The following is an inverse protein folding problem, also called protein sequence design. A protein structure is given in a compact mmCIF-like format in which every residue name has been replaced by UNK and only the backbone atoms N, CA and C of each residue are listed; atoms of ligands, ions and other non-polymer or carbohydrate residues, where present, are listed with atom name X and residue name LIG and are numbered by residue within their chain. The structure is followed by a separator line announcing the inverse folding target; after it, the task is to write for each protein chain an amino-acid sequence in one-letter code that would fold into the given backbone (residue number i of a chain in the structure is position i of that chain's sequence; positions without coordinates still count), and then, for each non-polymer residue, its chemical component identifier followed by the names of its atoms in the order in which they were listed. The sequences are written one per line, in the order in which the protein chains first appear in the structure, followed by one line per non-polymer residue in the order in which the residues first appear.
data_IF_618784447699
#
_entry.id   IF_618784447699
#
_cell.length_a   1.000
_cell.length_b   1.000
_cell.length_c   1.000
_cell.angle_alpha   90.00
_cell.angle_beta   90.00
_cell.angle_gamma   90.00
#
_symmetry.space_group_name_H-M   'P 1'
#
loop_
_entity.id
_entity.type
_entity.pdbx_description
1 polymer ?
#
# COMPACT_ATOMS: atom_id res chain seq x y z
N UNK A 1 -2.62 -39.82 11.01
CA UNK A 1 -2.78 -38.53 11.15
C UNK A 1 -3.67 -37.81 11.93
N UNK A 2 -4.74 -38.30 12.21
CA UNK A 2 -5.59 -37.59 13.21
C UNK A 2 -5.14 -37.80 14.54
N UNK A 3 -4.58 -39.33 15.32
CA UNK A 3 -3.81 -39.38 16.27
C UNK A 3 -2.50 -38.25 16.53
N UNK A 4 -2.12 -38.35 15.59
CA UNK A 4 -0.64 -37.50 15.74
C UNK A 4 -1.16 -35.84 16.15
N UNK A 5 -1.84 -35.44 15.21
CA UNK A 5 -2.44 -33.96 15.56
C UNK A 5 -3.15 -34.19 15.94
N UNK A 6 -3.60 -34.89 17.40
CA UNK A 6 -4.46 -34.74 18.63
C UNK A 6 -3.52 -34.32 19.67
N UNK A 7 -2.33 -35.32 19.47
CA UNK A 7 -1.50 -35.68 20.10
C UNK A 7 -0.21 -34.44 20.48
N UNK A 8 0.42 -33.40 19.26
CA UNK A 8 0.98 -32.51 18.88
C UNK A 8 0.15 -31.33 18.81
N UNK A 9 -0.97 -31.06 19.08
CA UNK A 9 -1.85 -30.10 18.41
C UNK A 9 -1.34 -28.69 19.04
N UNK A 10 -1.31 -28.87 20.46
CA UNK A 10 -0.84 -27.84 21.23
C UNK A 10 0.80 -26.94 20.76
N UNK A 11 1.50 -27.71 20.58
CA UNK A 11 2.85 -27.72 20.03
C UNK A 11 2.58 -27.54 18.61
N UNK A 12 2.17 -28.02 18.06
CA UNK A 12 1.80 -27.36 16.30
C UNK A 12 1.14 -26.08 16.59
N UNK A 13 0.26 -25.88 17.24
CA UNK A 13 -0.90 -24.41 17.10
C UNK A 13 0.59 -23.21 18.32
N UNK A 14 1.17 -23.67 18.59
CA UNK A 14 2.30 -22.62 19.27
C UNK A 14 3.87 -22.69 18.14
N UNK A 15 3.96 -23.57 17.42
CA UNK A 15 4.79 -23.18 16.84
C UNK A 15 3.95 -22.08 14.97
N UNK A 16 3.02 -22.42 14.37
CA UNK A 16 2.01 -21.92 13.86
C UNK A 16 2.37 -20.10 13.85
N UNK A 17 1.74 -20.14 15.57
CA UNK A 17 1.62 -18.67 16.41
C UNK A 17 2.84 -17.87 16.31
N UNK A 18 3.88 -18.63 16.19
CA UNK A 18 5.36 -18.14 16.33
C UNK A 18 6.00 -17.75 15.05
N UNK A 19 5.18 -18.76 14.11
CA UNK A 19 5.49 -18.02 12.60
C UNK A 19 4.61 -17.08 12.26
N UNK A 20 3.83 -16.94 12.71
CA UNK A 20 3.03 -15.62 12.90
C UNK A 20 3.41 -14.03 13.17
N UNK A 21 3.79 -14.21 14.07
CA UNK A 21 4.80 -12.94 15.09
C UNK A 21 5.85 -12.87 14.37
N UNK A 22 7.00 -14.04 13.80
CA UNK A 22 7.73 -13.67 12.65
C UNK A 22 7.61 -12.91 11.45
N UNK A 23 6.96 -13.46 11.18
CA UNK A 23 5.89 -13.01 9.85
C UNK A 23 5.77 -11.43 10.02
N UNK A 24 4.93 -11.24 10.87
CA UNK A 24 4.77 -9.94 11.83
C UNK A 24 5.67 -8.94 12.08
N UNK A 25 7.06 -9.41 12.43
CA UNK A 25 8.33 -8.50 12.87
C UNK A 25 8.93 -8.57 11.39
N UNK A 26 8.85 -9.77 10.26
CA UNK A 26 9.75 -9.59 8.78
C UNK A 26 9.16 -8.62 8.02
N UNK A 27 7.85 -7.87 8.30
CA UNK A 27 7.47 -7.07 7.44
C UNK A 27 7.71 -5.97 7.47
N UNK A 28 8.30 -5.46 8.75
CA UNK A 28 8.83 -4.53 8.71
C UNK A 28 10.45 -3.88 8.30
N UNK A 29 10.66 -5.13 8.13
CA UNK A 29 12.62 -5.54 7.49
C UNK A 29 12.54 -5.49 5.81
N UNK A 30 10.87 -5.80 5.43
CA UNK A 30 10.54 -5.83 3.82
C UNK A 30 9.88 -4.80 3.26
N UNK A 31 11.10 -3.62 2.57
CA UNK A 31 10.79 -2.88 1.90
C UNK A 31 9.65 -2.73 0.64
N UNK A 32 9.13 -4.35 0.49
CA UNK A 32 8.15 -4.31 -0.54
C UNK A 32 6.45 -4.84 -0.61
N UNK A 33 6.06 -3.75 -1.71
CA UNK A 33 4.66 -4.20 -2.04
C UNK A 33 3.71 -3.66 -1.20
N UNK A 34 3.56 -4.27 0.24
CA UNK A 34 2.69 -4.08 1.37
C UNK A 34 2.47 -2.79 1.91
N UNK A 35 3.59 -1.82 2.19
CA UNK A 35 3.60 -0.57 2.55
C UNK A 35 2.06 0.49 2.10
N UNK A 36 1.87 0.03 1.24
CA UNK A 36 0.53 0.93 0.96
C UNK A 36 -1.11 -0.09 2.23
N UNK A 37 -0.92 -0.77 2.68
CA UNK A 37 -1.77 -1.48 3.22
C UNK A 37 -1.45 -1.09 4.80
N UNK A 38 -1.84 0.14 5.10
CA UNK A 38 -1.89 0.14 6.76
C UNK A 38 -3.40 0.52 7.42
N UNK A 39 -3.73 -0.59 8.52
CA UNK A 39 -4.80 -0.47 9.21
C UNK A 39 -4.38 0.00 10.71
N UNK A 40 -5.22 1.05 11.61
CA UNK A 40 -5.24 0.58 13.23
C UNK A 40 -6.63 0.04 13.40
N UNK A 41 -6.50 -0.67 15.20
CA UNK A 41 -7.45 -0.71 15.97
C UNK A 41 -6.72 0.11 16.89
N UNK A 42 -7.78 1.33 17.19
CA UNK A 42 -8.38 2.20 18.18
C UNK A 42 -6.23 2.98 18.09
N UNK A 43 -5.68 3.22 17.19
CA UNK A 43 -4.73 4.16 16.93
C UNK A 43 -3.36 2.99 17.25
N UNK A 44 -3.64 1.71 16.98
CA UNK A 44 -2.61 1.14 17.60
C UNK A 44 -2.30 0.23 16.16
N UNK A 45 -1.20 0.01 15.62
CA UNK A 45 -1.20 -0.43 14.41
C UNK A 45 -1.37 -1.91 14.26
N UNK A 46 -1.86 -2.60 13.26
CA UNK A 46 -2.37 -3.94 13.69
C UNK A 46 -1.48 -5.36 13.48
N UNK A 47 -0.16 -4.41 13.20
CA UNK A 47 1.55 -4.63 13.38
C UNK A 47 1.25 -5.49 15.04
N UNK A 48 0.79 -4.90 16.20
CA UNK A 48 1.13 -4.96 17.04
C UNK A 48 0.06 -5.88 17.97
N UNK A 49 -1.34 -5.69 17.36
CA UNK A 49 -2.38 -6.25 17.67
C UNK A 49 -2.07 -7.83 17.02
N UNK A 50 -1.96 -8.10 16.06
CA UNK A 50 -1.78 -9.13 15.82
C UNK A 50 -0.42 -9.87 16.44
N UNK A 51 0.76 -9.06 16.99
CA UNK A 51 1.21 -9.97 17.98
C UNK A 51 0.90 -10.29 18.66
N UNK A 52 0.36 -9.46 19.67
CA UNK A 52 -0.53 -9.38 21.29
C UNK A 52 -1.73 -10.47 20.79
N UNK A 53 -2.35 -11.05 19.97
CA UNK A 53 -3.21 -11.58 19.40
C UNK A 53 -2.38 -13.42 19.50
N UNK A 54 -1.36 -13.02 18.48
CA UNK A 54 -0.69 -14.58 18.55
C UNK A 54 -0.22 -14.99 20.09
N UNK A 55 0.76 -14.37 20.35
CA UNK A 55 1.34 -14.14 21.75
C UNK A 55 0.10 -15.10 23.16
N UNK A 56 -1.30 -14.12 22.90
CA UNK A 56 -2.29 -14.81 24.13
C UNK A 56 -2.62 -16.22 23.17
N UNK A 57 -2.44 -16.22 21.72
CA UNK A 57 -2.90 -18.00 21.71
C UNK A 57 -1.65 -18.67 21.99
N UNK A 58 -0.40 -18.54 22.20
CA UNK A 58 1.06 -18.91 22.34
C UNK A 58 0.35 -19.67 23.71
N UNK A 59 -0.07 -18.11 25.04
CA UNK A 59 -0.39 -18.52 26.14
C UNK A 59 -1.41 -19.63 26.23
N UNK A 60 -2.27 -19.41 26.23
CA UNK A 60 -3.71 -20.12 26.10
C UNK A 60 -3.10 -21.73 25.89
N UNK A 61 -2.64 -21.69 24.79
CA UNK A 61 -1.67 -23.39 24.00
C UNK A 61 -0.80 -23.81 24.83
N UNK A 62 0.02 -23.07 25.48
CA UNK A 62 1.03 -23.56 26.74
C UNK A 62 0.10 -23.91 27.77
N UNK A 63 -0.59 -23.22 28.62
CA UNK A 63 -1.23 -23.42 29.33
C UNK A 63 -2.77 -24.22 29.18
N UNK A 64 -2.06 -25.49 28.24
CA UNK A 64 -3.30 -26.53 27.44
C UNK A 64 -4.70 -25.75 27.85
N UNK A 65 -5.24 -24.61 27.31
CA UNK A 65 -6.68 -24.61 27.61
C UNK A 65 -7.27 -24.08 26.20
N UNK A 66 -7.65 -25.45 25.76
CA UNK A 66 -7.79 -25.58 24.42
C UNK A 66 -9.56 -24.97 24.25
N UNK A 67 -10.62 -24.36 24.78
CA UNK A 67 -11.81 -23.64 24.87
C UNK A 67 -11.42 -22.59 24.73
N UNK A 68 -10.55 -22.18 25.16
CA UNK A 68 -9.92 -20.12 24.55
C UNK A 68 -9.16 -20.63 23.42
N UNK A 69 -8.28 -21.16 22.97
CA UNK A 69 -7.84 -21.57 21.63
C UNK A 69 -8.15 -21.60 20.75
N UNK A 70 -9.54 -22.58 20.94
CA UNK A 70 -10.41 -22.47 19.96
C UNK A 70 -11.24 -21.35 19.13
N UNK A 71 -11.88 -20.57 21.00
CA UNK A 71 -12.32 -19.55 19.99
C UNK A 71 -11.46 -18.26 19.98
N UNK A 72 -10.72 -18.05 20.17
CA UNK A 72 -9.39 -16.88 19.90
C UNK A 72 -9.48 -17.36 18.51
N UNK A 73 -8.88 -18.47 17.77
CA UNK A 73 -9.29 -18.79 16.29
C UNK A 73 -10.12 -18.41 15.84
N UNK A 74 -11.28 -19.03 16.39
CA UNK A 74 -12.79 -18.59 15.45
C UNK A 74 -12.92 -16.78 15.41
N UNK A 75 -12.71 -16.35 16.01
CA UNK A 75 -12.90 -14.95 16.32
C UNK A 75 -11.70 -14.14 15.81
N UNK A 76 -10.40 -14.38 15.01
CA UNK A 76 -9.61 -14.46 14.29
C UNK A 76 -10.17 -14.48 12.76
N UNK A 77 -10.38 -16.05 12.82
CA UNK A 77 -11.20 -15.80 11.29
C UNK A 77 -12.18 -14.75 11.19
N UNK A 78 -13.39 -14.57 11.85
CA UNK A 78 -13.70 -13.46 11.65
C UNK A 78 -13.29 -11.92 10.88
N UNK A 79 -12.30 -11.79 12.15
CA UNK A 79 -11.46 -10.55 11.55
C UNK A 79 -10.65 -11.03 10.39
N UNK A 80 -10.21 -11.92 9.89
CA UNK A 80 -9.84 -12.05 8.31
C UNK A 80 -10.35 -12.02 7.20
N UNK A 81 -11.62 -12.31 7.40
CA UNK A 81 -12.86 -12.36 6.56
C UNK A 81 -13.28 -10.71 6.27
N UNK A 82 -13.14 -9.73 7.10
CA UNK A 82 -13.18 -8.32 7.40
C UNK A 82 -11.84 -7.60 6.30
N UNK A 83 -10.92 -8.63 6.63
CA UNK A 83 -9.40 -8.11 5.89
C UNK A 83 -9.37 -8.26 4.33
N UNK A 84 -9.70 -9.59 4.55
CA UNK A 84 -10.23 -9.94 3.05
C UNK A 84 -10.78 -9.03 1.95
N UNK A 85 -12.05 -8.72 2.83
CA UNK A 85 -13.26 -8.06 2.01
C UNK A 85 -12.36 -6.95 1.70
N UNK A 86 -11.74 -6.26 2.68
CA UNK A 86 -11.42 -4.58 2.55
C UNK A 86 -10.21 -4.88 1.40
N UNK A 87 -8.94 -5.92 1.29
CA UNK A 87 -8.01 -5.85 0.51
C UNK A 87 -9.10 -5.95 -0.67
N UNK A 88 -10.07 -6.82 -1.19
CA UNK A 88 -10.77 -6.89 -2.50
C UNK A 88 -11.20 -5.70 -2.95
N UNK A 89 -12.31 -4.92 -2.14
CA UNK A 89 -12.60 -3.98 -2.25
C UNK A 89 -11.85 -2.78 -3.20
N UNK A 90 -10.75 -2.80 -2.39
CA UNK A 90 -9.84 -1.75 -2.62
C UNK A 90 -8.62 -2.22 -4.05
N UNK A 91 -8.72 -3.28 -4.20
CA UNK A 91 -7.78 -4.12 -5.31
C UNK A 91 -6.05 -3.61 -5.22
N UNK A 92 -6.41 -3.88 -3.51
CA UNK A 92 -4.89 -4.05 -2.99
C UNK A 92 -4.69 -5.56 -2.18
N UNK A 93 -3.45 -6.34 -2.63
CA UNK A 93 -3.09 -7.38 -2.22
C UNK A 93 -2.01 -7.67 -1.16
N UNK A 94 -2.04 -8.00 -0.30
CA UNK A 94 -0.60 -8.40 1.00
C UNK A 94 -0.45 -9.39 1.13
N UNK A 95 0.57 -9.63 -0.02
CA UNK A 95 1.51 -11.05 0.90
C UNK A 95 1.46 -11.56 2.28
N UNK A 96 1.61 -10.37 3.00
CA UNK A 96 2.22 -11.16 4.23
C UNK A 96 1.00 -11.38 5.20
N UNK A 97 -0.67 -9.94 4.86
CA UNK A 97 -1.47 -10.52 5.41
C UNK A 97 -2.32 -12.30 5.04
N UNK A 98 -2.06 -12.19 3.65
CA UNK A 98 -2.87 -13.60 3.12
C UNK A 98 -1.91 -14.28 4.05
N UNK A 99 -0.71 -14.33 3.89
CA UNK A 99 0.20 -15.84 4.43
C UNK A 99 0.09 -15.83 6.18
N UNK A 100 -0.48 -14.55 6.90
CA UNK A 100 -1.04 -14.70 8.25
C UNK A 100 -1.96 -15.27 8.27
N UNK A 101 -3.12 -14.63 7.30
CA UNK A 101 -5.06 -15.52 7.14
C UNK A 101 -4.16 -16.69 7.13
N UNK A 102 -3.48 -17.37 6.14
CA UNK A 102 -3.19 -19.11 5.99
C UNK A 102 -3.02 -19.69 7.18
N UNK A 103 -1.41 -19.21 8.26
CA UNK A 103 -1.08 -19.32 9.20
C UNK A 103 -2.44 -19.61 9.98
N UNK A 104 -3.24 -19.02 10.43
CA UNK A 104 -4.59 -18.61 11.37
C UNK A 104 -5.57 -19.61 10.97
N UNK A 105 -5.85 -19.97 9.85
CA UNK A 105 -6.87 -21.03 9.12
C UNK A 105 -6.18 -22.37 9.70
N UNK A 106 -4.66 -22.47 9.59
CA UNK A 106 -4.21 -23.76 9.33
C UNK A 106 -4.27 -24.36 10.69
N UNK A 107 -4.39 -22.88 11.55
CA UNK A 107 -4.21 -23.22 13.05
C UNK A 107 -5.49 -23.59 13.48
N UNK A 108 -6.71 -22.82 13.00
CA UNK A 108 -7.64 -23.41 13.55
C UNK A 108 -8.00 -24.47 12.91
N UNK A 109 -7.50 -25.11 11.79
CA UNK A 109 -8.20 -26.54 11.60
C UNK A 109 -7.71 -27.66 12.28
N UNK A 110 -5.94 -27.30 12.76
CA UNK A 110 -5.45 -28.05 13.69
C UNK A 110 -6.16 -28.51 15.15
N UNK A 111 -7.11 -27.51 15.09
CA UNK A 111 -7.71 -27.13 16.56
C UNK A 111 -9.42 -27.81 16.20
N UNK A 112 -9.36 -27.63 14.90
CA UNK A 112 -11.24 -27.95 14.98
C UNK A 112 -11.58 -29.35 15.42
N UNK A 113 -12.52 -29.44 16.23
CA UNK A 113 -13.45 -30.46 16.33
C UNK A 113 -14.71 -30.48 16.32
N UNK A 114 -15.25 -31.65 15.67
CA UNK A 114 -16.46 -32.05 15.29
C UNK A 114 -17.84 -31.89 15.77
N UNK A 115 -18.61 -30.91 15.95
CA UNK A 115 -19.54 -30.53 16.98
C UNK A 115 -20.34 -31.62 17.23
N UNK A 116 -21.04 -32.05 18.27
CA UNK A 116 -22.02 -32.97 19.14
C UNK A 116 -23.54 -32.64 18.18
N UNK A 117 -23.39 -31.45 17.58
CA UNK A 117 -24.87 -31.51 16.73
C UNK A 117 -24.92 -31.34 15.50
N UNK A 118 -23.65 -31.96 15.25
CA UNK A 118 -23.87 -33.14 13.41
C UNK A 118 -24.64 -34.63 13.79
N UNK A 119 -23.97 -34.93 15.20
CA UNK A 119 -24.97 -36.27 15.27
C UNK A 119 -26.32 -36.29 15.45
N UNK A 120 -26.96 -34.92 15.93
CA UNK A 120 -28.44 -35.17 16.64
C UNK A 120 -29.50 -34.56 16.04
N UNK A 121 -29.24 -33.52 16.09
CA UNK A 121 -30.31 -32.58 14.81
C UNK A 121 -29.70 -31.90 13.33
N UNK A 122 -29.98 -32.25 12.07
CA UNK A 122 -29.29 -31.66 11.36
C UNK A 122 -30.13 -30.46 10.91
N UNK A 123 -30.92 -30.00 11.12
CA UNK A 123 -31.55 -28.36 11.16
C UNK A 123 -31.30 -27.15 11.90
N UNK A 124 -29.97 -27.80 12.80
CA UNK A 124 -29.44 -26.35 14.09
C UNK A 124 -28.06 -26.85 13.03
N UNK A 125 -27.65 -27.49 11.81
CA UNK A 125 -25.94 -27.45 11.42
C UNK A 125 -25.49 -26.24 11.49
N UNK A 126 -26.26 -25.67 10.85
CA UNK A 126 -25.87 -24.12 10.04
C UNK A 126 -24.73 -23.81 11.10
N UNK A 127 -25.42 -23.48 12.29
CA UNK A 127 -25.06 -22.57 13.93
C UNK A 127 -23.95 -23.19 14.62
N UNK A 128 -23.36 -24.51 14.11
CA UNK A 128 -22.36 -24.93 14.43
C UNK A 128 -21.59 -25.16 13.33
N UNK A 129 -21.63 -25.01 11.90
CA UNK A 129 -20.25 -25.33 11.61
C UNK A 129 -19.27 -25.13 11.76
N UNK A 130 -18.64 -23.86 12.27
CA UNK A 130 -17.20 -23.95 13.10
C UNK A 130 -16.98 -24.62 13.87
N UNK A 131 -18.15 -25.70 14.91
CA UNK A 131 -17.48 -26.36 15.85
C UNK A 131 -18.73 -25.70 16.98
N UNK A 132 -18.21 -26.24 18.37
CA UNK A 132 -18.59 -25.72 19.59
C UNK A 132 -17.56 -25.82 20.73
N UNK A 133 -17.73 -25.23 21.58
CA UNK A 133 -16.92 -24.56 22.18
C UNK A 133 -17.34 -25.02 24.09
N UNK A 134 -17.19 -24.98 25.28
CA UNK A 134 -17.67 -25.28 26.31
C UNK A 134 -16.05 -24.40 27.51
N UNK A 135 -17.38 -23.48 27.97
CA UNK A 135 -16.35 -22.64 29.24
C UNK A 135 -17.06 -22.94 30.98
N UNK A 136 -16.41 -24.65 31.06
CA UNK A 136 -16.68 -24.70 32.42
C UNK A 136 -16.54 -23.91 33.46
N UNK A 137 -15.51 -22.64 33.87
CA UNK A 137 -15.55 -21.50 34.16
C UNK A 137 -16.50 -20.93 34.64
N UNK A 138 -17.72 -20.25 33.38
CA UNK A 138 -18.74 -19.22 33.71
C UNK A 138 -19.67 -20.32 33.42
N UNK A 139 -19.78 -21.76 34.06
CA UNK A 139 -21.03 -22.23 33.44
C UNK A 139 -21.74 -22.20 32.42
N UNK A 140 -20.64 -22.03 31.14
CA UNK A 140 -21.86 -22.10 29.66
C UNK A 140 -21.15 -23.11 28.94
N UNK A 141 -22.24 -23.72 28.83
CA UNK A 141 -22.04 -25.45 27.66
C UNK A 141 -22.36 -25.31 25.91
N UNK A 142 -21.83 -25.74 25.04
CA UNK A 142 -22.37 -25.88 24.18
C UNK A 142 -22.06 -24.66 23.36
N UNK A 143 -21.34 -23.42 23.34
CA UNK A 143 -21.14 -22.22 22.43
C UNK A 143 -20.93 -22.25 21.09
N UNK A 144 -21.30 -22.20 20.27
CA UNK A 144 -21.51 -22.36 18.69
C UNK A 144 -19.87 -21.13 18.45
N UNK A 145 -18.99 -22.13 17.55
CA UNK A 145 -17.93 -20.80 17.41
C UNK A 145 -17.48 -19.98 16.66
N UNK A 146 -19.27 -20.08 15.48
CA UNK A 146 -19.55 -19.06 14.78
C UNK A 146 -19.91 -17.49 15.49
N UNK A 147 -20.61 -17.66 17.15
CA UNK A 147 -20.66 -16.61 17.63
C UNK A 147 -19.15 -15.50 17.37
N UNK A 148 -17.96 -16.35 17.92
CA UNK A 148 -16.86 -16.17 18.21
C UNK A 148 -16.18 -15.15 17.52
N UNK A 149 -16.58 -15.84 15.95
CA UNK A 149 -16.51 -14.95 14.59
C UNK A 149 -17.09 -13.88 14.41
N UNK A 150 -18.39 -14.06 14.66
CA UNK A 150 -19.55 -12.91 14.09
C UNK A 150 -18.71 -11.45 14.93
N UNK A 151 -18.22 -11.92 16.35
CA UNK A 151 -17.96 -11.10 17.57
C UNK A 151 -16.64 -10.50 16.49
N UNK A 152 -15.68 -10.97 16.43
CA UNK A 152 -14.61 -10.47 16.06
C UNK A 152 -14.57 -10.31 14.57
N UNK A 153 -15.66 -10.46 13.28
CA UNK A 153 -15.62 -9.56 12.34
C UNK A 153 -16.49 -7.89 13.02
N UNK A 154 -17.65 -8.46 14.17
CA UNK A 154 -17.83 -6.90 14.06
C UNK A 154 -17.18 -5.85 14.92
N UNK A 155 -16.10 -6.82 15.65
CA UNK A 155 -15.45 -5.51 16.47
C UNK A 155 -14.33 -5.31 15.74
N UNK A 156 -13.60 -5.73 14.25
CA UNK A 156 -12.76 -5.50 13.35
C UNK A 156 -13.76 -4.34 12.88
N UNK A 157 -15.01 -4.66 11.90
CA UNK A 157 -15.38 -3.64 11.46
C UNK A 157 -15.93 -2.14 12.21
N UNK A 158 -16.09 -2.14 13.75
CA UNK A 158 -16.36 -1.09 14.36
C UNK A 158 -14.83 -0.29 14.78
N UNK A 159 -13.85 -1.18 14.85
CA UNK A 159 -12.57 -0.59 15.51
C UNK A 159 -11.67 -0.39 14.38
N UNK A 160 -11.43 -1.24 13.34
CA UNK A 160 -10.37 -1.00 12.01
C UNK A 160 -10.88 0.83 11.57
N UNK A 161 -9.84 1.22 12.08
CA UNK A 161 -9.82 2.03 10.87
C UNK A 161 -8.84 1.85 9.36
N UNK A 162 -9.22 1.25 8.41
CA UNK A 162 -8.24 0.74 7.47
C UNK A 162 -8.31 1.88 6.57
N UNK A 163 -7.39 2.82 5.92
CA UNK A 163 -7.02 3.65 5.37
C UNK A 163 -6.63 3.27 3.78
N UNK A 164 -7.37 3.58 2.66
CA UNK A 164 -7.54 3.21 1.54
C UNK A 164 -7.48 4.00 0.99
N UNK A 165 -7.75 5.43 1.37
CA UNK A 165 -7.58 6.71 1.28
C UNK A 165 -6.83 7.65 1.95
N UNK A 166 -6.23 8.71 1.46
CA UNK A 166 -5.18 9.50 2.28
C UNK A 166 -6.23 10.09 2.99
N UNK A 167 -5.64 10.29 4.52
CA UNK A 167 -6.33 11.11 5.60
C UNK A 167 -6.01 12.45 4.99
N UNK A 168 -6.93 13.03 4.74
CA UNK A 168 -6.87 14.49 4.28
C UNK A 168 -7.49 14.91 5.83
N UNK A 169 -6.57 15.82 6.41
CA UNK A 169 -6.91 16.34 7.46
C UNK A 169 -5.94 17.35 8.11
N UNK A 170 -5.92 18.59 7.77
CA UNK A 170 -5.04 19.34 8.64
C UNK A 170 -3.43 19.65 8.69
N UNK A 171 -2.80 19.62 8.10
CA UNK A 171 -1.72 20.46 8.24
C UNK A 171 -1.17 20.57 6.47
N UNK A 172 -0.71 21.85 6.22
CA UNK A 172 -0.18 21.93 4.56
C UNK A 172 1.01 21.14 4.37
N UNK A 173 0.76 19.64 4.26
CA UNK A 173 1.90 18.55 3.58
C UNK A 173 1.72 18.93 1.79
N UNK A 174 2.68 19.57 1.95
CA UNK A 174 3.68 20.19 0.75
C UNK A 174 3.09 18.81 -0.16
N UNK A 175 2.36 19.42 -1.69
CA UNK A 175 1.92 18.42 -2.48
C UNK A 175 2.42 18.01 -3.59
N UNK A 176 2.33 17.37 -3.92
CA UNK A 176 3.06 16.53 -5.43
C UNK A 176 4.26 17.65 -6.04
N UNK A 177 5.40 18.29 -5.88
CA UNK A 177 5.82 19.30 -6.19
C UNK A 177 5.64 19.47 -7.94
N UNK A 178 4.90 20.83 -7.50
CA UNK A 178 4.53 21.53 -8.85
C UNK A 178 5.69 22.43 -9.19
N UNK A 179 5.50 22.94 -10.80
CA UNK A 179 6.69 23.92 -10.82
C UNK A 179 5.30 25.27 -11.69
N UNK A 180 5.68 26.40 -11.60
CA UNK A 180 5.12 27.69 -11.76
C UNK A 180 3.47 27.54 -10.85
N UNK A 181 2.53 28.40 -11.92
CA UNK A 181 1.35 28.79 -10.74
C UNK A 181 -0.06 29.03 -11.74
N UNK A 182 0.32 28.37 -12.76
CA UNK A 182 -0.55 28.98 -14.16
C UNK A 182 -1.86 28.62 -14.38
N UNK A 183 -3.00 29.10 -14.84
CA UNK A 183 -3.81 28.10 -15.54
C UNK A 183 -4.42 26.89 -16.02
N UNK A 184 -2.95 26.63 -16.99
CA UNK A 184 -3.07 25.45 -17.71
C UNK A 184 -2.47 24.84 -17.26
N UNK A 185 -2.91 23.72 -16.88
CA UNK A 185 -2.12 22.44 -16.30
C UNK A 185 -1.10 21.44 -17.05
N UNK A 186 -0.02 20.78 -16.81
CA UNK A 186 1.02 19.57 -17.52
C UNK A 186 0.89 18.79 -16.26
N UNK A 187 0.71 17.57 -16.20
CA UNK A 187 0.85 16.54 -15.41
C UNK A 187 1.64 15.28 -16.11
N UNK A 188 3.16 15.03 -15.91
CA UNK A 188 4.26 14.33 -16.67
C UNK A 188 3.93 12.97 -15.75
N UNK A 189 3.29 11.79 -16.13
CA UNK A 189 3.34 10.57 -15.67
C UNK A 189 4.65 9.81 -16.03
N UNK A 190 5.46 9.36 -15.27
CA UNK A 190 6.82 8.89 -15.68
C UNK A 190 7.58 8.05 -15.00
N UNK A 191 8.01 6.79 -14.64
CA UNK A 191 8.59 5.65 -13.82
C UNK A 191 10.11 5.97 -14.73
N UNK A 192 11.30 6.68 -13.68
CA UNK A 192 12.78 6.09 -13.96
C UNK A 192 13.37 5.35 -14.70
N UNK A 193 12.68 3.75 -15.10
CA UNK A 193 13.29 2.36 -15.66
C UNK A 193 12.51 2.44 -16.50
N UNK A 194 11.72 3.53 -17.32
CA UNK A 194 11.27 3.23 -18.55
C UNK A 194 12.04 4.03 -19.84
N UNK A 195 12.25 3.81 -20.72
CA UNK A 195 13.30 4.08 -21.90
C UNK A 195 12.30 5.12 -22.38
N UNK A 196 10.78 5.36 -22.86
CA UNK A 196 10.10 6.19 -23.35
C UNK A 196 10.35 7.60 -22.91
N UNK A 197 10.22 7.35 -21.21
CA UNK A 197 10.09 8.18 -20.28
C UNK A 197 11.36 9.20 -20.32
N UNK A 198 12.62 8.71 -20.13
CA UNK A 198 13.81 9.47 -20.17
C UNK A 198 13.87 10.35 -21.33
N UNK A 199 13.40 9.54 -22.62
CA UNK A 199 13.80 10.49 -23.91
C UNK A 199 12.74 11.56 -24.07
N UNK A 200 11.48 11.38 -23.24
CA UNK A 200 10.82 12.33 -24.01
C UNK A 200 10.85 13.49 -22.51
N UNK A 201 11.22 13.40 -21.84
CA UNK A 201 11.63 14.28 -20.56
C UNK A 201 13.15 15.04 -21.10
N UNK A 202 13.59 14.19 -21.52
CA UNK A 202 15.25 15.31 -22.00
C UNK A 202 14.66 15.72 -22.92
N UNK A 203 13.75 15.55 -23.94
CA UNK A 203 13.74 15.96 -25.41
C UNK A 203 12.10 17.25 -24.79
N UNK A 204 11.59 17.05 -24.11
CA UNK A 204 10.52 18.41 -23.60
C UNK A 204 11.50 19.30 -22.74
N UNK A 205 12.14 19.07 -22.38
CA UNK A 205 12.85 20.08 -21.03
C UNK A 205 12.71 21.61 -21.62
N UNK A 206 13.19 21.88 -22.60
CA UNK A 206 13.59 23.07 -23.43
C UNK A 206 12.67 23.91 -23.21
N UNK A 207 11.07 23.05 -24.03
CA UNK A 207 9.95 23.14 -24.36
C UNK A 207 9.06 23.50 -23.09
N UNK A 208 9.56 22.59 -22.29
CA UNK A 208 8.58 22.84 -20.59
C UNK A 208 9.19 24.09 -19.88
N UNK A 209 10.62 24.18 -20.05
CA UNK A 209 10.95 26.27 -19.68
C UNK A 209 10.85 27.24 -20.53
N UNK A 210 10.06 26.82 -21.58
CA UNK A 210 9.61 28.12 -22.40
C UNK A 210 8.47 28.00 -22.19
N UNK A 211 7.41 26.91 -21.79
CA UNK A 211 5.93 27.23 -21.93
C UNK A 211 6.11 27.78 -19.73
N UNK A 212 6.83 27.53 -19.17
CA UNK A 212 6.97 27.86 -17.61
C UNK A 212 6.78 29.38 -17.70
N UNK A 213 8.02 29.45 -18.78
CA UNK A 213 8.35 31.61 -18.60
C UNK A 213 7.41 32.43 -19.02
N UNK A 214 6.34 31.74 -19.82
CA UNK A 214 5.14 32.36 -19.88
C UNK A 214 4.74 32.61 -18.70
N UNK A 215 4.22 32.04 -17.24
CA UNK A 215 3.59 32.51 -16.54
C UNK A 215 2.33 31.86 -16.35
N UNK A 216 1.55 31.12 -17.49
CA UNK A 216 0.39 30.56 -18.07
C UNK A 216 0.54 28.99 -17.48
N UNK A 217 1.62 28.38 -17.11
CA UNK A 217 1.58 26.55 -17.21
C UNK A 217 2.19 26.46 -15.56
N UNK A 218 1.62 25.54 -15.23
CA UNK A 218 2.08 24.64 -14.02
C UNK A 218 2.16 23.47 -14.41
N UNK A 219 3.37 22.78 -13.58
CA UNK A 219 3.70 21.32 -14.60
C UNK A 219 3.80 20.80 -13.50
N UNK A 220 3.71 19.71 -13.46
CA UNK A 220 3.36 18.07 -11.88
C UNK A 220 4.16 17.46 -12.53
N UNK A 221 5.23 16.58 -12.09
CA UNK A 221 5.77 16.07 -12.35
C UNK A 221 5.29 14.38 -11.67
N UNK A 222 4.88 13.70 -11.93
CA UNK A 222 3.69 12.33 -10.61
C UNK A 222 4.71 11.39 -11.22
N UNK A 223 5.75 10.49 -10.43
CA UNK A 223 6.65 9.12 -11.03
C UNK A 223 5.36 8.56 -10.49
N UNK A 224 5.61 7.46 -11.60
CA UNK A 224 4.68 6.23 -11.32
C UNK A 224 5.09 4.98 -11.01
N UNK A 225 5.14 4.25 -9.61
CA UNK A 225 5.89 2.66 -9.37
C UNK A 225 5.63 1.98 -9.87
N UNK A 226 5.60 1.93 -11.42
CA UNK A 226 5.73 0.44 -12.24
C UNK A 226 6.76 -0.15 -11.70
N UNK A 227 8.07 0.12 -11.71
CA UNK A 227 9.30 -0.65 -11.94
C UNK A 227 9.49 -0.96 -9.87
N UNK A 228 10.15 -1.98 -9.65
CA UNK A 228 10.05 -2.26 -7.94
C UNK A 228 11.52 -0.87 -7.26
N UNK A 229 11.74 -0.57 -7.97
CA UNK A 229 12.99 0.31 -7.31
C UNK A 229 12.63 1.67 -7.14
N UNK A 230 11.22 1.85 -7.97
CA UNK A 230 10.99 3.60 -8.48
C UNK A 230 10.51 3.95 -6.93
N UNK A 231 9.75 3.38 -6.02
CA UNK A 231 9.39 4.07 -4.86
C UNK A 231 10.79 4.44 -4.17
N UNK A 232 12.12 3.74 -4.18
CA UNK A 232 13.28 4.39 -3.64
C UNK A 232 13.13 5.82 -4.56
N UNK A 233 13.42 5.83 -5.66
CA UNK A 233 13.77 7.05 -6.68
C UNK A 233 12.45 8.14 -6.47
N UNK A 234 11.08 7.70 -6.21
CA UNK A 234 10.44 8.53 -5.90
C UNK A 234 10.92 9.76 -4.16
N UNK A 235 11.16 8.38 -3.09
CA UNK A 235 11.30 9.22 -1.91
C UNK A 235 12.69 9.99 -2.22
N UNK A 236 13.49 10.03 -3.13
CA UNK A 236 14.70 10.53 -2.86
C UNK A 236 14.53 11.58 -3.78
N UNK A 237 13.79 11.87 -5.33
CA UNK A 237 13.47 12.97 -5.77
C UNK A 237 12.54 14.13 -4.99
N UNK A 238 12.03 13.66 -4.02
CA UNK A 238 10.96 14.36 -2.91
C UNK A 238 12.07 15.33 -1.77
N UNK A 239 13.11 14.41 -1.18
CA UNK A 239 13.94 15.07 -0.93
C UNK A 239 14.68 15.78 -1.50
N UNK A 240 15.20 15.93 -2.80
CA UNK A 240 15.88 16.46 -3.54
C UNK A 240 15.10 17.91 -3.79
N UNK A 241 13.69 17.93 -4.16
CA UNK A 241 13.39 18.98 -4.69
C UNK A 241 12.64 20.12 -3.01
N UNK A 242 12.52 19.18 -2.02
CA UNK A 242 11.97 19.91 -0.85
C UNK A 242 13.64 20.20 -0.07
N UNK A 243 14.91 20.33 -0.72
CA UNK A 243 15.97 21.00 0.06
C UNK A 243 16.07 22.20 -1.02
N UNK A 244 15.73 22.11 -2.85
CA UNK A 244 15.44 22.91 -3.69
C UNK A 244 14.34 22.68 -4.44
N UNK A 245 13.04 23.84 -4.43
CA UNK A 245 12.29 23.62 -5.41
C UNK A 245 12.42 24.33 -6.55
N UNK A 246 13.49 25.11 -6.93
CA UNK A 246 13.25 25.99 -8.33
C UNK A 246 13.97 25.11 -9.16
N UNK A 247 12.87 25.71 -10.15
CA UNK A 247 13.11 24.86 -11.54
C UNK A 247 14.09 24.52 -12.22
N UNK A 248 15.39 25.02 -12.26
CA UNK A 248 16.26 24.71 -12.75
C UNK A 248 17.04 23.21 -12.29
N UNK A 249 16.55 23.38 -11.35
CA UNK A 249 16.99 22.07 -10.20
C UNK A 249 16.21 21.25 -9.93
N UNK A 250 14.95 21.01 -10.40
CA UNK A 250 13.93 20.04 -10.39
C UNK A 250 14.15 19.28 -11.99
N UNK A 251 14.72 20.06 -13.12
CA UNK A 251 14.83 19.32 -14.32
C UNK A 251 16.13 18.56 -14.05
N UNK A 252 17.43 19.32 -13.59
CA UNK A 252 18.21 18.39 -13.36
C UNK A 252 18.67 17.59 -12.25
N UNK A 253 17.55 17.17 -11.25
CA UNK A 253 17.32 16.05 -10.01
C UNK A 253 16.79 15.39 -11.38
N UNK A 254 15.70 15.27 -12.12
CA UNK A 254 15.16 14.69 -12.56
C UNK A 254 15.76 13.60 -13.60
N UNK A 255 16.58 14.65 -14.57
CA UNK A 255 17.61 14.09 -15.35
C UNK A 255 18.47 12.87 -14.78
N UNK A 256 19.11 13.39 -13.55
CA UNK A 256 20.60 12.59 -12.83
C UNK A 256 19.42 11.82 -12.33
N UNK A 257 18.18 11.25 -11.83
CA UNK A 257 17.37 10.41 -11.37
C UNK A 257 17.06 9.70 -12.60
N UNK A 258 16.83 10.02 -13.52
CA UNK A 258 16.84 8.99 -14.92
C UNK A 258 18.23 8.42 -15.23
N UNK A 259 19.37 9.12 -15.20
CA UNK A 259 20.24 8.61 -15.55
C UNK A 259 21.11 7.55 -14.54
N UNK A 260 21.25 7.66 -13.11
CA UNK A 260 21.14 6.71 -12.62
C UNK A 260 20.08 5.58 -12.48
N UNK A 261 19.25 5.59 -12.75
CA UNK A 261 18.03 4.24 -13.04
C UNK A 261 18.62 3.72 -14.45
N UNK A 262 18.74 4.32 -15.89
CA UNK A 262 18.95 3.81 -16.99
C UNK A 262 20.40 3.56 -17.29
N UNK A 263 20.90 4.44 -17.03
CA UNK A 263 22.87 4.44 -17.65
C UNK A 263 23.85 3.90 -16.33
N UNK A 264 23.41 4.20 -15.17
CA UNK A 264 24.34 3.64 -14.08
C UNK A 264 23.31 2.11 -13.45
N UNK A 265 22.66 2.03 -13.96
CA UNK A 265 21.69 0.71 -13.59
C UNK A 265 21.51 0.77 -11.72
N UNK A 266 21.71 1.81 -11.28
CA UNK A 266 21.74 2.08 -9.96
C UNK A 266 20.24 1.12 -8.97
N UNK A 267 20.23 -0.15 -8.23
CA UNK A 267 19.09 -0.78 -7.88
C UNK A 267 18.86 -0.68 -6.22
N UNK A 268 19.99 -0.13 -5.79
CA UNK A 268 20.45 -0.02 -4.42
C UNK A 268 20.14 1.33 -3.78
N UNK A 269 19.23 1.31 -2.69
CA UNK A 269 19.34 2.96 -1.66
C UNK A 269 20.84 3.78 -1.36
N UNK A 270 21.31 2.67 -1.01
CA UNK A 270 23.16 3.64 -0.63
C UNK A 270 23.99 3.62 -2.01
N UNK A 271 23.87 3.04 -3.07
CA UNK A 271 24.09 3.30 -4.13
C UNK A 271 23.76 4.29 -4.76
N UNK A 272 22.39 4.64 -4.66
CA UNK A 272 21.76 5.99 -5.06
C UNK A 272 22.18 6.97 -3.94
N UNK A 273 22.65 7.34 -3.17
CA UNK A 273 22.87 8.34 -2.56
C UNK A 273 24.10 8.25 -2.91
N UNK A 274 24.85 7.73 -2.71
CA UNK A 274 26.00 8.01 -2.81
C UNK A 274 26.48 8.44 -4.45
N UNK A 275 26.12 8.27 -5.32
CA UNK A 275 25.11 8.97 -6.27
C UNK A 275 24.91 10.42 -5.99
N UNK A 276 24.11 10.45 -5.68
CA UNK A 276 23.17 11.68 -5.70
C UNK A 276 23.97 13.02 -4.71
N UNK A 277 24.95 12.34 -4.10
CA UNK A 277 25.66 13.14 -3.54
C UNK A 277 26.92 13.35 -4.17
N UNK A 278 27.69 12.53 -4.98
CA UNK A 278 28.30 12.70 -6.02
C UNK A 278 28.25 14.41 -7.14
N UNK A 279 26.82 13.78 -7.60
CA UNK A 279 26.31 14.94 -8.53
C UNK A 279 25.92 16.27 -8.13
N UNK A 280 26.39 16.39 -6.36
CA UNK A 280 26.39 17.61 -5.29
C UNK A 280 24.50 18.32 -5.43
N UNK A 281 23.80 17.05 -5.29
CA UNK A 281 22.51 17.10 -5.03
C UNK A 281 22.19 17.06 -3.29
N UNK A 282 21.56 17.64 -2.84
CA UNK A 282 21.25 18.39 -1.65
C UNK A 282 19.83 17.44 -1.02
N UNK A 283 20.21 16.65 -0.09
CA UNK A 283 18.66 16.28 0.16
C UNK A 283 18.15 16.53 1.84
N UNK A 284 17.01 16.80 1.40
CA UNK A 284 16.12 17.61 3.04
C UNK A 284 15.03 16.43 3.27
N UNK A 285 15.12 15.79 3.84
CA UNK A 285 13.91 14.73 4.59
C UNK A 285 12.83 15.22 4.32
N UNK A 286 11.29 14.56 4.30
CA UNK A 286 10.40 15.31 4.39
C UNK A 286 9.38 13.99 4.47
N UNK A 287 8.46 14.18 5.80
CA UNK A 287 7.29 13.13 5.30
C UNK A 287 6.50 12.79 4.06
N UNK A 288 7.37 11.41 3.49
CA UNK A 288 6.97 11.39 1.91
C UNK A 288 5.77 10.28 1.65
N UNK A 289 4.92 9.59 3.11
CA UNK A 289 4.07 8.72 3.06
C UNK A 289 2.23 9.79 2.56
N UNK A 290 2.30 10.85 3.10
CA UNK A 290 1.22 11.74 2.58
C UNK A 290 1.06 12.17 0.83
N UNK A 291 2.62 12.48 0.41
CA UNK A 291 3.14 12.28 -0.68
C UNK A 291 2.70 11.11 -1.77
N UNK A 292 2.84 10.29 -1.56
CA UNK A 292 2.89 8.71 -2.10
C UNK A 292 1.02 8.42 -2.18
N UNK A 293 0.72 8.90 -1.10
CA UNK A 293 -0.97 8.77 -1.59
C UNK A 293 -1.87 9.65 -2.30
N UNK A 294 -1.19 11.08 -2.54
CA UNK A 294 -1.96 11.64 -3.68
C UNK A 294 -1.30 11.37 -4.84
N UNK A 295 -0.32 11.02 -5.08
CA UNK A 295 -0.03 10.03 -6.80
C UNK A 295 -0.59 9.15 -6.73
N UNK A 296 -0.49 8.20 -6.23
CA UNK A 296 -1.65 7.04 -6.42
C UNK A 296 -2.80 7.69 -6.65
N UNK A 297 -3.59 8.47 -6.10
CA UNK A 297 -5.14 9.02 -6.46
C UNK A 297 -4.66 9.84 -8.02
N UNK A 298 -3.84 10.30 -7.86
CA UNK A 298 -3.58 11.34 -9.44
C UNK A 298 -3.65 9.93 -10.31
N UNK A 299 -2.96 8.75 -10.11
CA UNK A 299 -2.75 7.97 -11.36
C UNK A 299 -4.03 7.08 -11.29
N UNK A 300 -4.75 7.00 -10.20
CA UNK A 300 -5.89 6.25 -10.12
C UNK A 300 -6.97 7.37 -11.33
N UNK A 301 -7.20 8.44 -10.81
CA UNK A 301 -8.27 9.60 -11.17
C UNK A 301 -8.10 9.28 -12.38
N UNK A 302 -6.59 9.89 -13.00
CA UNK A 302 -6.45 9.71 -14.22
C UNK A 302 -6.13 8.10 -15.01
N UNK A 303 -6.69 7.57 -14.40
CA UNK A 303 -6.40 5.80 -15.15
C UNK A 303 -5.43 5.73 -15.93
N UNK A 304 -4.25 6.11 -15.32
CA UNK A 304 -2.91 6.03 -15.98
C UNK A 304 -2.22 4.03 -15.51
N UNK A 305 -2.14 3.78 -17.11
CA UNK A 305 -1.84 2.27 -17.12
C UNK A 305 -0.53 2.23 -18.21
N UNK A 306 -0.09 2.92 -18.59
CA UNK A 306 1.42 3.27 -18.76
C UNK A 306 1.99 4.36 -18.59
N UNK A 307 3.40 4.09 -19.03
CA UNK A 307 4.52 5.34 -19.19
C UNK A 307 5.01 5.49 -20.17
N UNK A 308 5.33 6.75 -20.97
CA UNK A 308 5.16 7.99 -20.07
C UNK A 308 3.69 8.27 -20.79
N UNK A 309 2.86 8.98 -19.68
CA UNK A 309 1.67 9.48 -20.10
C UNK A 309 1.54 11.27 -19.35
N UNK A 310 0.87 11.65 -20.38
CA UNK A 310 0.63 13.16 -20.03
C UNK A 310 -0.32 13.55 -20.07
N UNK A 311 -1.29 14.19 -19.13
CA UNK A 311 -2.03 15.02 -19.31
C UNK A 311 -2.26 16.37 -19.15
N UNK A 312 -2.82 17.29 -19.96
CA UNK A 312 -3.05 18.65 -20.77
C UNK A 312 -3.99 19.29 -20.28
N UNK A 313 -4.08 20.23 -19.36
CA UNK A 313 -5.43 20.77 -18.69
C UNK A 313 -5.31 22.00 -19.34
N UNK A 314 -6.59 22.13 -20.18
CA UNK A 314 -6.75 23.74 -20.65
C UNK A 314 -7.98 24.31 -20.12
N UNK A 315 -9.10 23.43 -19.36
CA UNK A 315 -9.71 23.74 -18.34
C UNK A 315 -10.30 22.60 -17.23
N UNK A 316 -11.13 22.78 -16.53
CA UNK A 316 -11.97 21.71 -15.62
C UNK A 316 -12.91 20.62 -16.46
N UNK A 317 -13.40 20.99 -17.81
CA UNK A 317 -14.05 20.45 -18.78
C UNK A 317 -13.24 19.69 -19.74
N UNK A 318 -12.16 20.99 -20.21
CA UNK A 318 -11.23 20.50 -21.47
C UNK A 318 -9.58 19.87 -20.92
N UNK A 319 -9.88 18.10 -20.67
CA UNK A 319 -8.41 17.88 -20.70
C UNK A 319 -8.04 16.93 -21.54
N UNK A 320 -6.93 16.68 -22.09
CA UNK A 320 -5.78 16.09 -23.24
C UNK A 320 -5.55 14.88 -22.24
N UNK A 321 -5.16 13.65 -23.23
CA UNK A 321 -4.31 12.75 -22.44
C UNK A 321 -3.38 12.53 -23.69
N UNK A 322 -2.01 11.99 -23.72
CA UNK A 322 -1.11 11.58 -24.41
C UNK A 322 -0.37 10.57 -24.10
N UNK A 323 0.16 9.84 -24.90
CA UNK A 323 0.73 8.05 -24.30
C UNK A 323 1.61 8.40 -25.05
N UNK A 324 2.86 7.75 -24.83
CA UNK A 324 4.03 7.91 -24.97
C UNK A 324 4.78 9.40 -25.01
N UNK A 325 6.18 8.40 -26.14
CA UNK A 325 7.22 10.38 -26.58
C UNK A 325 6.54 11.07 -27.34
N UNK A 326 5.87 10.02 -28.69
CA UNK A 326 5.59 10.82 -29.80
C UNK A 326 4.31 11.81 -29.51
N UNK A 327 3.55 11.34 -28.83
CA UNK A 327 2.19 11.62 -28.84
C UNK A 327 2.29 13.00 -27.80
N UNK A 328 2.94 12.80 -26.62
CA UNK A 328 3.44 13.83 -25.74
C UNK A 328 4.14 14.99 -26.33
N UNK A 329 5.17 15.05 -26.92
CA UNK A 329 5.72 15.67 -27.99
C UNK A 329 5.17 16.69 -28.62
N UNK A 330 3.81 15.75 -29.67
CA UNK A 330 2.74 16.33 -30.61
C UNK A 330 2.04 17.59 -29.42
N UNK A 331 1.62 17.05 -28.38
CA UNK A 331 0.79 17.66 -27.33
C UNK A 331 1.12 18.90 -26.96
N UNK A 332 2.13 18.95 -26.42
CA UNK A 332 3.06 19.98 -25.90
C UNK A 332 3.15 20.58 -26.82
N UNK A 333 4.03 20.94 -28.19
CA UNK A 333 3.65 21.83 -29.28
C UNK A 333 2.46 22.66 -29.44
N UNK A 334 1.60 21.56 -29.91
CA UNK A 334 0.05 22.06 -29.81
C UNK A 334 -0.46 22.68 -28.74
N UNK A 335 0.05 22.57 -27.57
CA UNK A 335 -0.58 23.46 -26.38
C UNK A 335 0.44 25.13 -26.32
N UNK A 336 1.64 24.58 -26.95
CA UNK A 336 2.41 26.29 -26.98
C UNK A 336 2.24 26.84 -28.22
N UNK A 337 1.30 26.48 -29.58
CA UNK A 337 0.48 27.39 -30.28
C UNK A 337 -0.71 27.40 -29.83
N UNK A 338 -1.32 27.24 -28.94
CA UNK A 338 -2.55 27.50 -28.52
C UNK A 338 -2.02 28.02 -27.37
N UNK A 339 -1.16 28.98 -27.02
CA UNK A 339 -0.79 29.71 -26.15
C UNK A 339 -0.56 31.36 -26.55
N UNK A 340 0.54 30.67 -28.24
CA UNK A 340 1.03 31.98 -29.03
C UNK A 340 -0.77 32.55 -29.34
N UNK A 341 -1.47 31.99 -29.41
CA UNK A 341 -2.70 32.27 -30.62
C UNK A 341 -3.50 33.24 -29.54
N UNK A 342 -3.54 32.77 -28.19
CA UNK A 342 -4.06 33.50 -26.94
C UNK A 342 -3.31 35.28 -26.54
N UNK A 343 -2.77 35.55 -27.94
CA UNK A 343 -2.02 36.98 -27.05
C UNK A 343 -1.84 38.04 -28.04
N UNK A 344 -2.60 37.55 -29.00
CA UNK A 344 -3.23 38.41 -30.16
C UNK A 344 -4.59 39.17 -29.59
#
# INVERSE_FOLDING_TARGET
MKEFIRKYRNLMTIALSLAGIVLMMYYDYCDTECSYLRGDIWGIDLKWVGIAYMTAVIIFAAFRQSSFVRALLAAGLGVEVHLYAFQIQNDVYCPFCLAFSVLLILSFIINYEVPSAWREKKRRLWLYFLGEVDFPMLRIHKLPLLLFSLLGYLSILFTFSGSVTPAFGQEVAAGVPSLGKGKYEIVMFADYFCPPCLRIDTKAEPLLKELLATGKIKITFADVPFHRFTPTYIKYYLYAVNAHSGTKNVFHIRKTLFEAAQVKHIETENALIAYLKQQKISLKPIDEKSIFSILSSMINENNIKSTPTCIIRYSATDVKKFVGDEEIWNGLNALKTHLSAGEK
#
